data_IF_120083409929
#
_entry.id   IF_120083409929
#
_cell.length_a   1.000
_cell.length_b   1.000
_cell.length_c   1.000
_cell.angle_alpha   90.00
_cell.angle_beta   90.00
_cell.angle_gamma   90.00
#
_symmetry.space_group_name_H-M   'P 1'
#
loop_
_entity.id
_entity.type
_entity.pdbx_description
1 polymer ?
#
# COMPACT_ATOMS: atom_id res chain seq x y z
N UNK A 1 -27.95 13.42 42.02
CA UNK A 1 -27.57 12.51 40.67
C UNK A 1 -26.14 12.47 40.59
N UNK A 2 -25.54 10.89 40.13
CA UNK A 2 -24.45 10.84 39.77
C UNK A 2 -23.96 11.43 38.23
N UNK A 3 -22.80 11.62 38.44
CA UNK A 3 -22.52 12.44 37.34
C UNK A 3 -22.91 11.75 35.83
N UNK A 4 -22.95 10.24 35.61
CA UNK A 4 -23.41 9.35 34.84
C UNK A 4 -25.00 9.43 34.50
N UNK A 5 -25.93 9.59 35.86
CA UNK A 5 -27.21 9.73 35.04
C UNK A 5 -27.43 11.41 34.76
N UNK A 6 -26.41 12.16 34.99
CA UNK A 6 -26.99 13.68 34.80
C UNK A 6 -26.77 13.65 32.92
N UNK A 7 -25.58 13.24 32.57
CA UNK A 7 -25.03 13.40 31.44
C UNK A 7 -26.33 12.53 30.92
N UNK A 8 -26.88 11.31 31.35
CA UNK A 8 -27.56 10.42 30.59
C UNK A 8 -29.23 11.27 30.44
N UNK A 9 -29.55 11.87 30.84
CA UNK A 9 -30.86 13.14 31.12
C UNK A 9 -30.27 14.22 30.33
N UNK A 10 -29.32 14.48 30.07
CA UNK A 10 -28.58 15.60 29.28
C UNK A 10 -28.97 15.16 27.56
N UNK A 11 -29.04 13.72 27.44
CA UNK A 11 -29.05 12.94 25.87
C UNK A 11 -30.58 12.85 25.49
N UNK A 12 -31.06 14.39 24.92
CA UNK A 12 -32.34 14.72 24.64
C UNK A 12 -32.62 15.93 24.04
N UNK A 13 -33.71 15.85 22.96
CA UNK A 13 -34.04 16.67 22.40
C UNK A 13 -34.20 18.31 23.23
N UNK A 14 -35.07 18.07 24.16
CA UNK A 14 -35.19 18.99 24.71
C UNK A 14 -34.01 19.77 25.81
N UNK A 15 -32.75 19.14 25.91
CA UNK A 15 -31.82 19.40 26.64
C UNK A 15 -30.73 19.30 26.07
N UNK A 16 -30.64 19.95 24.60
CA UNK A 16 -29.51 19.36 23.61
C UNK A 16 -28.40 20.79 24.26
N UNK A 17 -28.81 22.15 24.78
CA UNK A 17 -28.00 22.62 25.74
C UNK A 17 -27.36 22.52 26.53
N UNK A 18 -27.64 21.30 27.18
CA UNK A 18 -27.17 20.80 28.60
C UNK A 18 -26.00 19.69 28.17
N UNK A 19 -26.39 18.60 27.27
CA UNK A 19 -25.61 17.88 26.38
C UNK A 19 -24.51 18.54 25.85
N UNK A 20 -24.52 19.62 24.89
CA UNK A 20 -23.74 20.13 24.52
C UNK A 20 -22.77 20.87 25.57
N UNK A 21 -23.02 21.41 26.22
CA UNK A 21 -22.59 22.13 27.60
C UNK A 21 -21.36 20.98 28.24
N UNK A 22 -22.02 19.57 28.54
CA UNK A 22 -21.37 18.31 29.07
C UNK A 22 -19.89 17.86 28.05
N UNK A 23 -20.26 18.12 26.34
CA UNK A 23 -19.49 17.77 25.24
C UNK A 23 -18.02 19.15 25.71
N UNK A 24 -18.81 20.75 25.68
CA UNK A 24 -17.86 21.51 25.39
C UNK A 24 -16.91 21.49 26.78
N UNK A 25 -17.22 21.22 27.93
CA UNK A 25 -16.63 20.97 29.17
C UNK A 25 -15.39 19.96 29.46
N UNK A 26 -15.81 18.96 28.45
CA UNK A 26 -14.35 17.83 27.92
C UNK A 26 -13.30 18.63 27.90
N UNK A 27 -12.51 19.46 28.70
CA UNK A 27 -11.15 19.31 28.89
C UNK A 27 -10.63 18.69 30.01
N UNK A 28 -9.15 18.14 29.59
CA UNK A 28 -8.02 17.53 30.30
C UNK A 28 -8.10 18.25 31.91
N UNK A 29 -8.32 19.13 31.79
CA UNK A 29 -7.87 20.27 32.99
C UNK A 29 -8.97 20.64 34.14
N UNK A 30 -10.29 19.99 33.67
CA UNK A 30 -11.72 20.85 34.34
C UNK A 30 -12.38 19.34 34.62
N UNK A 31 -13.28 19.20 35.32
CA UNK A 31 -13.85 18.34 36.60
C UNK A 31 -14.68 17.02 35.78
N UNK A 32 -14.81 16.96 34.35
CA UNK A 32 -15.79 16.56 34.00
C UNK A 32 -15.26 15.81 32.66
N UNK A 33 -15.05 14.60 32.75
CA UNK A 33 -14.59 13.59 31.46
C UNK A 33 -15.21 13.04 30.64
N UNK A 34 -15.68 12.89 29.53
CA UNK A 34 -17.25 12.10 28.92
C UNK A 34 -16.30 11.29 28.61
N UNK A 35 -15.00 10.93 28.77
CA UNK A 35 -14.29 9.05 28.41
C UNK A 35 -14.25 8.61 29.54
N UNK A 36 -13.65 9.26 30.89
CA UNK A 36 -14.01 8.57 31.96
C UNK A 36 -15.75 8.25 32.27
N UNK A 37 -16.67 8.99 32.03
CA UNK A 37 -18.05 8.51 32.37
C UNK A 37 -18.64 7.38 31.16
N UNK A 38 -18.46 7.52 30.08
CA UNK A 38 -18.55 6.49 29.17
C UNK A 38 -18.18 5.67 29.49
N UNK A 39 -17.10 5.01 29.88
CA UNK A 39 -16.26 3.82 30.05
C UNK A 39 -16.94 3.48 31.90
N UNK A 40 -17.37 4.38 32.83
CA UNK A 40 -17.40 3.87 33.87
C UNK A 40 -19.25 3.49 33.90
N UNK A 41 -19.80 3.89 32.90
CA UNK A 41 -21.19 3.11 32.68
C UNK A 41 -21.59 1.94 32.55
N UNK A 42 -22.37 1.01 33.35
CA UNK A 42 -22.85 -0.04 33.66
C UNK A 42 -23.33 -0.37 32.05
N UNK A 43 -24.05 -1.21 31.61
CA UNK A 43 -24.38 -1.84 30.37
C UNK A 43 -25.52 -1.52 29.84
N UNK A 44 -26.71 -1.54 30.98
CA UNK A 44 -28.15 -0.75 30.85
C UNK A 44 -27.87 0.66 30.64
N UNK A 45 -27.04 1.28 31.42
CA UNK A 45 -26.98 2.73 31.11
C UNK A 45 -26.19 2.88 29.39
N UNK A 46 -25.00 2.36 29.38
CA UNK A 46 -24.39 2.54 27.53
C UNK A 46 -26.00 2.15 26.89
N UNK A 47 -26.59 1.00 26.92
CA UNK A 47 -27.56 0.44 25.89
C UNK A 47 -28.45 1.89 25.64
N UNK A 48 -28.84 2.74 27.12
CA UNK A 48 -29.86 3.30 27.41
C UNK A 48 -29.23 4.86 26.50
N UNK A 49 -27.96 5.02 26.62
CA UNK A 49 -27.41 6.35 26.59
C UNK A 49 -27.48 6.17 24.70
N UNK A 50 -27.16 5.20 24.04
CA UNK A 50 -27.25 4.46 22.41
C UNK A 50 -28.79 4.90 22.05
N UNK A 51 -29.19 4.58 22.43
CA UNK A 51 -30.80 4.77 22.32
C UNK A 51 -31.28 6.38 22.02
N UNK A 52 -31.14 6.94 23.08
CA UNK A 52 -30.79 8.27 23.65
C UNK A 52 -30.25 9.33 22.19
N UNK A 53 -28.84 8.70 21.67
CA UNK A 53 -28.01 9.50 20.84
C UNK A 53 -28.66 9.06 19.47
N UNK A 54 -29.91 7.96 19.53
CA UNK A 54 -30.03 7.55 17.82
C UNK A 54 -31.23 8.19 17.82
N UNK A 55 -32.21 8.42 18.68
CA UNK A 55 -33.38 9.42 18.92
C UNK A 55 -32.65 10.81 18.70
N UNK A 56 -31.94 11.58 19.19
CA UNK A 56 -31.47 12.57 19.15
C UNK A 56 -30.97 12.68 17.56
N UNK A 57 -30.16 11.90 17.32
CA UNK A 57 -29.61 12.35 15.59
C UNK A 57 -30.95 12.18 14.98
N UNK A 58 -31.97 11.68 14.77
CA UNK A 58 -32.87 11.45 14.34
C UNK A 58 -33.74 12.70 13.92
N UNK A 59 -34.34 13.12 15.11
CA UNK A 59 -35.13 14.49 15.47
C UNK A 59 -34.00 15.52 14.81
N UNK A 60 -32.68 15.48 14.96
CA UNK A 60 -32.06 16.41 14.38
C UNK A 60 -32.20 16.49 12.64
N UNK A 61 -31.96 15.36 12.08
CA UNK A 61 -32.31 14.73 10.75
C UNK A 61 -33.53 15.02 10.25
N UNK A 62 -34.71 15.44 10.75
CA UNK A 62 -35.92 15.28 10.76
C UNK A 62 -36.23 17.13 10.53
N UNK A 63 -35.65 17.99 11.51
CA UNK A 63 -35.67 18.86 11.40
C UNK A 63 -34.91 19.94 10.33
N UNK A 64 -33.60 19.40 10.13
CA UNK A 64 -32.81 20.08 9.18
C UNK A 64 -32.47 18.88 8.32
N UNK A 65 -33.00 18.48 7.72
CA UNK A 65 -32.97 17.15 6.45
C UNK A 65 -31.65 17.71 5.51
N UNK A 66 -30.83 16.80 4.94
CA UNK A 66 -29.34 17.58 4.34
C UNK A 66 -30.07 18.53 2.88
N UNK A 67 -30.96 18.13 2.28
CA UNK A 67 -31.45 18.87 1.31
C UNK A 67 -31.10 20.13 1.33
N UNK A 68 -31.31 20.53 2.72
CA UNK A 68 -31.33 22.03 3.62
C UNK A 68 -30.28 23.02 3.68
N UNK A 69 -29.34 21.87 3.68
CA UNK A 69 -27.88 22.09 3.84
C UNK A 69 -27.23 23.37 3.09
N UNK A 70 -27.38 24.35 3.55
CA UNK A 70 -26.80 25.58 2.20
C UNK A 70 -25.17 25.53 2.41
N UNK A 71 -24.66 25.76 1.17
CA UNK A 71 -23.51 25.89 0.64
C UNK A 71 -23.40 27.32 1.57
N UNK A 72 -23.58 28.27 2.18
CA UNK A 72 -23.39 29.74 2.70
C UNK A 72 -23.22 29.79 4.07
N UNK A 73 -21.75 30.51 3.97
CA UNK A 73 -21.83 31.13 5.47
C UNK A 73 -19.96 30.52 6.27
N UNK A 74 -19.03 31.59 5.65
CA UNK A 74 -17.63 31.88 5.82
C UNK A 74 -18.00 32.71 7.25
N UNK A 75 -18.79 31.79 8.04
CA UNK A 75 -17.79 32.07 9.56
C UNK A 75 -17.33 31.43 10.42
N UNK A 76 -16.07 31.72 11.02
CA UNK A 76 -14.96 31.13 11.66
C UNK A 76 -15.47 30.15 12.93
N UNK A 77 -16.10 29.43 12.85
CA UNK A 77 -15.71 28.30 13.90
C UNK A 77 -14.25 28.21 14.28
N UNK A 78 -13.96 28.32 15.52
CA UNK A 78 -12.71 27.73 16.24
C UNK A 78 -12.78 26.51 16.01
N UNK A 79 -11.53 25.79 15.83
CA UNK A 79 -11.58 24.51 16.08
C UNK A 79 -11.15 24.15 17.62
N UNK A 80 -12.41 23.47 18.37
CA UNK A 80 -12.67 23.48 19.82
C UNK A 80 -12.69 21.39 19.63
N UNK A 81 -11.64 21.09 19.74
CA UNK A 81 -11.88 19.84 20.54
C UNK A 81 -12.18 18.75 21.39
N UNK A 82 -14.36 19.10 20.65
CA UNK A 82 -14.94 18.76 21.26
C UNK A 82 -14.96 17.00 20.92
N UNK A 83 -15.23 16.57 22.67
CA UNK A 83 -15.41 15.31 22.40
C UNK A 83 -16.63 14.35 21.62
N UNK A 84 -16.14 13.65 20.84
CA UNK A 84 -16.93 12.91 20.04
C UNK A 84 -18.14 11.99 20.81
N UNK A 85 -18.99 11.74 21.09
CA UNK A 85 -19.38 10.86 22.33
C UNK A 85 -19.95 9.84 21.96
N UNK A 86 -20.13 9.72 20.76
CA UNK A 86 -20.19 8.37 19.65
C UNK A 86 -18.99 7.51 19.13
N UNK A 87 -17.69 8.18 18.77
CA UNK A 87 -16.71 7.62 18.93
C UNK A 87 -16.02 7.43 20.86
N UNK A 88 -16.45 7.90 21.65
CA UNK A 88 -16.13 7.49 22.74
C UNK A 88 -16.71 6.16 22.83
N UNK A 89 -18.33 6.04 22.67
CA UNK A 89 -18.79 5.23 23.03
C UNK A 89 -17.95 3.46 22.17
N UNK A 90 -17.87 3.57 21.20
CA UNK A 90 -17.08 3.20 20.60
C UNK A 90 -15.81 1.85 21.02
N UNK A 91 -15.13 2.95 22.07
CA UNK A 91 -13.77 2.38 22.71
C UNK A 91 -14.86 1.71 23.81
N UNK A 92 -15.33 2.18 24.47
CA UNK A 92 -16.11 1.71 25.61
C UNK A 92 -16.86 0.10 25.42
N UNK A 93 -17.21 0.50 24.52
CA UNK A 93 -17.84 -1.53 23.88
C UNK A 93 -17.14 -2.36 24.66
N UNK A 94 -17.97 -3.43 25.49
CA UNK A 94 -17.55 -4.30 26.43
C UNK A 94 -18.12 -6.06 25.02
N UNK A 95 -17.12 -6.98 25.09
CA UNK A 95 -18.13 -8.34 25.20
C UNK A 95 -19.16 -8.50 25.47
N UNK A 96 -20.00 -8.95 24.57
CA UNK A 96 -21.47 -9.10 24.96
C UNK A 96 -22.91 -7.94 24.88
N UNK A 97 -22.24 -6.83 25.05
CA UNK A 97 -23.34 -5.33 24.46
C UNK A 97 -23.95 -5.57 23.74
N UNK A 98 -25.39 -5.29 23.59
CA UNK A 98 -26.41 -4.71 22.44
C UNK A 98 -25.91 -3.85 22.06
N UNK A 99 -25.35 -3.37 20.56
CA UNK A 99 -25.15 -2.30 20.55
C UNK A 99 -25.83 -1.59 18.89
N UNK A 100 -26.93 -2.52 19.05
CA UNK A 100 -27.90 -2.21 17.56
C UNK A 100 -28.17 -0.41 17.58
N UNK A 101 -28.58 -0.12 18.24
CA UNK A 101 -28.83 1.89 18.65
C UNK A 101 -27.68 2.34 18.28
N UNK A 102 -26.48 2.18 18.50
CA UNK A 102 -25.49 2.88 18.07
C UNK A 102 -25.23 2.67 16.81
N UNK A 103 -25.35 0.89 16.23
CA UNK A 103 -24.75 0.66 14.79
C UNK A 103 -25.83 1.70 13.65
N UNK A 104 -26.93 2.13 14.53
CA UNK A 104 -28.13 2.69 13.37
C UNK A 104 -27.64 4.17 13.59
N UNK A 105 -27.18 4.54 14.60
CA UNK A 105 -26.79 5.86 14.67
C UNK A 105 -25.18 6.18 13.65
N UNK A 106 -24.22 5.22 13.82
CA UNK A 106 -23.80 5.06 12.95
C UNK A 106 -23.80 5.04 11.32
N UNK A 107 -24.66 3.83 11.43
CA UNK A 107 -25.43 3.95 9.37
C UNK A 107 -25.84 5.74 9.33
N UNK A 108 -27.02 5.93 10.08
CA UNK A 108 -27.38 7.89 9.72
C UNK A 108 -26.15 8.85 9.92
N UNK A 109 -25.15 8.37 10.26
CA UNK A 109 -24.26 9.65 10.05
C UNK A 109 -23.10 9.38 8.83
N UNK A 110 -23.19 7.76 8.39
CA UNK A 110 -22.45 7.67 7.36
C UNK A 110 -23.40 7.79 6.39
N UNK A 111 -24.62 7.65 6.62
CA UNK A 111 -25.65 8.02 5.29
C UNK A 111 -25.52 9.77 4.59
N UNK A 112 -25.28 10.11 5.86
CA UNK A 112 -25.48 11.74 5.27
C UNK A 112 -24.06 12.26 4.95
N UNK A 113 -22.84 11.74 4.93
CA UNK A 113 -21.84 11.82 4.70
C UNK A 113 -21.72 12.94 3.31
N UNK A 114 -22.29 12.23 2.44
CA UNK A 114 -22.15 12.79 0.95
C UNK A 114 -22.81 14.16 0.40
N UNK A 115 -23.65 14.47 1.65
CA UNK A 115 -24.64 15.84 1.71
C UNK A 115 -24.19 16.67 2.62
N UNK A 116 -22.72 16.81 3.70
CA UNK A 116 -22.44 17.76 3.68
C UNK A 116 -21.57 18.58 3.21
N UNK A 117 -21.71 20.07 3.79
CA UNK A 117 -21.07 21.32 2.70
C UNK A 117 -19.83 21.12 3.40
N UNK A 118 -19.10 22.02 2.60
CA UNK A 118 -17.48 22.16 3.06
C UNK A 118 -17.63 22.40 4.39
N UNK A 119 -18.67 23.32 4.32
CA UNK A 119 -17.82 24.20 6.28
C UNK A 119 -18.23 23.34 7.09
N UNK A 120 -18.96 21.90 6.46
CA UNK A 120 -18.66 20.86 8.35
C UNK A 120 -17.86 19.85 8.09
N UNK A 121 -16.15 20.51 7.55
CA UNK A 121 -15.06 19.42 7.55
C UNK A 121 -14.68 19.43 9.03
N UNK A 122 -15.30 19.65 9.99
CA UNK A 122 -15.21 19.16 11.27
C UNK A 122 -15.62 17.44 11.47
N UNK A 123 -17.08 17.85 11.09
CA UNK A 123 -18.05 16.88 11.51
C UNK A 123 -17.43 15.56 10.31
N UNK A 124 -16.96 16.18 9.01
CA UNK A 124 -16.88 14.70 8.42
C UNK A 124 -15.77 14.06 9.26
N UNK A 125 -14.55 14.99 9.52
CA UNK A 125 -13.33 14.00 10.23
C UNK A 125 -14.01 13.08 11.53
N UNK A 126 -14.90 13.58 12.31
CA UNK A 126 -14.68 12.87 13.21
C UNK A 126 -16.04 11.63 13.06
N UNK A 127 -17.16 11.70 11.81
CA UNK A 127 -17.77 10.52 11.25
C UNK A 127 -16.24 9.99 10.51
N UNK A 128 -15.14 10.25 9.96
CA UNK A 128 -14.21 9.79 9.34
C UNK A 128 -13.54 9.06 10.21
N UNK A 129 -13.00 9.20 11.97
CA UNK A 129 -12.48 8.88 12.69
C UNK A 129 -13.59 7.57 13.16
N UNK A 130 -14.96 7.83 13.47
CA UNK A 130 -15.61 7.30 14.19
C UNK A 130 -15.72 5.46 13.08
N UNK A 131 -15.97 5.67 11.75
CA UNK A 131 -15.75 4.56 10.83
C UNK A 131 -13.87 4.28 10.54
N UNK A 132 -12.90 4.33 11.24
CA UNK A 132 -11.96 3.91 11.31
C UNK A 132 -11.68 3.06 12.95
N UNK A 133 -12.17 3.62 13.75
CA UNK A 133 -12.82 2.99 14.74
C UNK A 133 -13.57 1.75 15.27
N UNK A 134 -14.61 1.73 14.39
CA UNK A 134 -15.44 0.82 14.25
C UNK A 134 -14.60 -0.24 13.33
N UNK A 135 -13.93 0.11 12.15
CA UNK A 135 -13.22 -0.55 11.22
C UNK A 135 -12.22 -1.83 12.30
N UNK A 136 -11.57 -1.03 13.02
CA UNK A 136 -10.37 -1.21 13.69
C UNK A 136 -10.88 -2.53 15.01
N UNK A 137 -11.93 -2.26 15.79
CA UNK A 137 -12.84 -3.03 16.66
C UNK A 137 -13.71 -4.61 16.03
N UNK A 138 -13.55 -4.37 14.85
CA UNK A 138 -13.89 -5.45 14.12
C UNK A 138 -15.63 -5.47 13.98
N UNK A 139 -16.44 -4.19 14.59
CA UNK A 139 -17.76 -4.94 14.65
C UNK A 139 -18.63 -5.23 13.62
N UNK A 140 -20.17 -5.48 13.50
CA UNK A 140 -21.03 -5.60 12.65
C UNK A 140 -21.06 -4.44 11.29
N UNK A 141 -20.78 -5.04 10.21
CA UNK A 141 -20.81 -4.06 8.90
C UNK A 141 -19.53 -3.22 8.99
N UNK A 142 -18.69 -3.83 9.26
CA UNK A 142 -17.57 -3.08 9.43
C UNK A 142 -16.72 -2.59 7.74
N UNK A 143 -17.30 -3.94 7.14
CA UNK A 143 -17.02 -3.59 5.66
C UNK A 143 -17.49 -2.16 4.83
N UNK A 144 -18.80 -2.00 5.24
CA UNK A 144 -19.42 -1.11 4.88
C UNK A 144 -18.16 0.58 5.37
N UNK A 145 -18.44 0.57 6.74
CA UNK A 145 -17.15 1.71 7.60
C UNK A 145 -16.14 1.67 7.01
N UNK A 146 -15.55 0.99 6.64
CA UNK A 146 -13.99 0.18 6.52
C UNK A 146 -13.81 0.79 5.43
N UNK A 147 -14.80 0.66 4.61
CA UNK A 147 -15.02 1.23 2.78
C UNK A 147 -14.90 3.00 3.13
N UNK A 148 -16.03 3.13 3.96
CA UNK A 148 -16.13 5.04 3.72
C UNK A 148 -14.90 5.41 4.01
N UNK A 149 -14.52 4.72 5.48
CA UNK A 149 -12.93 5.44 5.70
C UNK A 149 -11.70 5.34 5.17
N UNK A 150 -11.57 4.11 4.54
CA UNK A 150 -10.42 3.93 3.21
C UNK A 150 -10.57 5.05 2.57
N UNK A 151 -12.08 5.03 1.44
CA UNK A 151 -12.19 6.31 0.52
C UNK A 151 -11.83 7.67 0.73
N UNK A 152 -12.13 7.95 2.07
CA UNK A 152 -11.83 9.29 2.88
C UNK A 152 -10.81 9.88 3.00
N UNK A 153 -9.78 8.67 3.75
CA UNK A 153 -8.32 8.94 3.80
C UNK A 153 -7.59 9.30 2.52
N UNK A 154 -8.16 7.92 1.50
CA UNK A 154 -7.46 8.03 0.07
C UNK A 154 -7.76 9.60 -0.80
N UNK A 155 -8.68 9.66 -0.56
CA UNK A 155 -9.44 11.14 -1.06
C UNK A 155 -8.30 12.49 -0.84
N UNK A 156 -8.75 12.07 0.92
CA UNK A 156 -7.78 13.19 1.17
C UNK A 156 -5.87 13.25 1.09
N UNK A 157 -5.41 11.98 0.97
CA UNK A 157 -4.04 11.48 0.32
C UNK A 157 -3.95 12.54 -0.75
N UNK A 158 -4.92 12.77 -1.29
CA UNK A 158 -4.33 13.44 -2.74
C UNK A 158 -4.63 14.99 -2.73
N UNK A 159 -5.67 15.59 -1.97
CA UNK A 159 -6.09 16.75 -2.03
C UNK A 159 -5.22 17.50 -0.64
N UNK A 160 -4.40 16.89 0.79
CA UNK A 160 -3.96 17.81 2.10
C UNK A 160 -2.49 17.98 1.03
N UNK A 161 -2.27 19.01 1.58
CA UNK A 161 -0.38 19.78 1.03
C UNK A 161 0.56 18.77 2.33
N UNK A 162 -0.05 18.04 3.12
CA UNK A 162 0.87 17.26 4.25
C UNK A 162 0.10 15.76 4.29
N UNK A 163 -0.15 15.13 3.07
CA UNK A 163 -0.77 13.66 3.57
C UNK A 163 -0.31 12.51 4.33
N UNK A 164 0.94 13.11 4.98
CA UNK A 164 1.23 11.62 5.55
C UNK A 164 0.45 10.92 6.71
N UNK A 165 -0.23 11.57 7.31
CA UNK A 165 -0.86 11.00 8.45
C UNK A 165 -2.12 9.97 7.70
N UNK A 166 -2.58 10.53 6.49
CA UNK A 166 -3.91 9.98 5.31
C UNK A 166 -2.95 8.97 4.50
N UNK A 167 -1.69 9.21 4.48
CA UNK A 167 -1.00 7.65 3.57
C UNK A 167 -0.71 6.47 4.78
N UNK A 168 -0.72 7.28 6.05
CA UNK A 168 -0.34 5.85 7.07
C UNK A 168 -2.02 5.41 7.49
N UNK A 169 -2.70 6.02 6.94
CA UNK A 169 -4.29 5.43 7.85
C UNK A 169 -4.84 4.35 6.38
N UNK A 170 -4.43 4.74 5.32
CA UNK A 170 -4.61 4.38 3.80
C UNK A 170 -4.03 2.70 4.18
N UNK A 171 -2.60 2.75 4.53
CA UNK A 171 -2.09 1.81 5.30
C UNK A 171 -2.43 0.92 6.33
N UNK A 172 -3.16 1.70 7.53
CA UNK A 172 -3.79 1.21 8.50
C UNK A 172 -5.23 -0.03 8.10
N UNK A 173 -5.24 0.74 6.95
CA UNK A 173 -6.96 -0.04 6.63
C UNK A 173 -7.05 -0.50 5.08
N UNK A 174 -5.95 -1.13 4.85
CA UNK A 174 -5.71 -1.93 3.49
C UNK A 174 -5.94 -3.24 3.29
N UNK A 175 -6.34 -3.40 4.88
CA UNK A 175 -7.66 -5.25 4.53
C UNK A 175 -8.96 -4.93 4.04
N UNK A 176 -9.14 -3.90 4.29
CA UNK A 176 -10.52 -2.94 3.48
C UNK A 176 -10.29 -3.55 2.39
N UNK A 177 -9.64 -3.43 1.19
CA UNK A 177 -9.59 -3.95 0.15
C UNK A 177 -9.72 -5.71 -0.29
N UNK A 178 -9.38 -6.20 0.83
CA UNK A 178 -10.06 -8.09 0.42
C UNK A 178 -11.69 -7.92 0.93
N UNK A 179 -12.11 -7.04 0.93
CA UNK A 179 -13.31 -7.27 0.65
C UNK A 179 -14.33 -6.80 -0.58
N UNK A 180 -13.22 -6.28 -1.40
CA UNK A 180 -13.69 -5.13 -2.80
C UNK A 180 -13.82 -5.95 -3.55
N UNK A 181 -14.79 -6.55 -4.05
CA UNK A 181 -14.67 -7.40 -5.46
C UNK A 181 -14.43 -5.79 -7.15
N UNK A 182 -12.91 -6.59 -7.30
CA UNK A 182 -12.50 -5.89 -8.32
C UNK A 182 -13.04 -5.58 -9.57
N UNK A 183 -13.86 -6.47 -9.97
CA UNK A 183 -14.77 -6.74 -11.13
C UNK A 183 -15.98 -5.94 -11.42
N UNK A 184 -16.63 -5.39 -9.81
CA UNK A 184 -17.81 -4.68 -9.62
C UNK A 184 -17.53 -3.10 -10.53
N UNK A 185 -18.45 -2.23 -10.81
CA UNK A 185 -18.34 -0.93 -11.42
C UNK A 185 -18.77 0.36 -10.32
N UNK A 186 -19.62 -0.50 -9.63
CA UNK A 186 -19.21 0.49 -8.44
C UNK A 186 -18.20 1.11 -7.38
N UNK A 187 -17.04 -0.17 -7.79
CA UNK A 187 -15.70 0.05 -7.14
C UNK A 187 -14.72 0.58 -7.99
N UNK A 188 -14.91 0.89 -9.38
CA UNK A 188 -14.25 1.87 -10.58
C UNK A 188 -13.59 3.18 -9.54
N UNK A 189 -14.00 4.07 -9.03
CA UNK A 189 -13.63 5.32 -8.12
C UNK A 189 -12.68 5.14 -7.75
N UNK A 190 -12.91 4.00 -6.49
CA UNK A 190 -11.66 3.33 -5.72
C UNK A 190 -10.42 2.92 -6.37
N UNK A 191 -10.78 1.75 -7.10
CA UNK A 191 -9.60 1.39 -8.16
C UNK A 191 -8.99 2.51 -9.13
N UNK A 192 -9.48 3.38 -9.38
CA UNK A 192 -8.58 4.33 -10.07
C UNK A 192 -8.34 5.26 -9.27
N UNK A 193 -8.46 5.82 -7.78
CA UNK A 193 -7.54 6.21 -6.73
C UNK A 193 -6.36 5.18 -6.43
N UNK A 194 -6.65 4.25 -6.75
CA UNK A 194 -5.20 3.06 -6.16
C UNK A 194 -4.28 3.19 -7.14
N UNK A 195 -4.88 3.32 -8.55
CA UNK A 195 -3.65 3.56 -9.75
C UNK A 195 -3.51 4.60 -9.56
N UNK A 196 -3.54 6.21 -9.11
CA UNK A 196 -3.22 7.73 -8.79
C UNK A 196 -2.25 7.24 -7.42
N UNK A 197 -2.21 6.28 -6.66
CA UNK A 197 -1.10 5.79 -5.91
C UNK A 197 -0.20 5.71 -6.33
N UNK A 198 0.44 4.88 -7.42
CA UNK A 198 1.22 4.93 -8.22
C UNK A 198 2.22 5.82 -9.34
N UNK A 199 0.83 7.23 -9.12
CA UNK A 199 1.82 8.13 -9.76
C UNK A 199 2.14 9.35 -9.08
N UNK A 200 1.80 9.20 -7.40
CA UNK A 200 2.01 10.56 -6.58
C UNK A 200 3.37 10.18 -5.82
N UNK A 201 4.16 10.97 -6.09
CA UNK A 201 5.45 11.12 -5.80
C UNK A 201 5.75 10.33 -3.83
N UNK A 202 4.58 11.24 -3.63
CA UNK A 202 4.41 11.43 -1.85
C UNK A 202 4.39 9.67 -1.40
N UNK A 203 3.30 8.64 -2.02
CA UNK A 203 3.29 7.79 -1.79
C UNK A 203 4.41 6.75 -2.02
N UNK A 204 5.27 6.92 -2.92
CA UNK A 204 6.28 6.11 -3.58
C UNK A 204 7.56 6.27 -2.48
N UNK A 205 7.50 7.63 -1.94
CA UNK A 205 8.81 8.21 -1.16
C UNK A 205 8.60 7.84 0.57
N UNK A 206 6.91 7.40 0.91
CA UNK A 206 6.94 7.69 2.04
C UNK A 206 7.06 5.71 2.46
N UNK A 207 7.12 5.37 3.32
CA UNK A 207 7.37 3.72 3.90
C UNK A 207 5.79 3.32 3.79
N UNK A 208 5.25 3.72 4.76
CA UNK A 208 3.90 3.46 4.77
C UNK A 208 3.30 3.42 3.01
N UNK A 209 3.33 4.70 2.41
CA UNK A 209 2.83 4.58 0.91
C UNK A 209 3.73 3.25 -0.06
N UNK A 210 4.94 3.04 0.37
CA UNK A 210 5.91 1.87 -0.36
C UNK A 210 4.99 0.36 0.33
N UNK A 211 4.70 0.46 1.54
CA UNK A 211 4.32 -0.66 1.87
C UNK A 211 3.10 -0.91 1.16
N UNK A 212 2.05 -0.22 1.07
CA UNK A 212 0.26 0.15 0.19
C UNK A 212 0.34 -0.24 -0.81
N UNK A 213 1.41 0.27 -1.65
CA UNK A 213 2.21 0.08 -3.35
C UNK A 213 2.63 -1.45 -3.51
N UNK A 214 3.19 -1.79 -2.36
CA UNK A 214 3.73 -3.55 -2.42
C UNK A 214 2.51 -4.35 -2.10
N UNK A 215 1.79 -4.33 -1.78
CA UNK A 215 0.40 -4.74 -1.00
C UNK A 215 -0.73 -4.94 -2.57
N UNK A 216 -0.52 -4.06 -3.33
CA UNK A 216 -1.43 -3.78 -4.33
C UNK A 216 -1.33 -4.91 -5.35
N UNK A 217 0.02 -5.11 -5.20
CA UNK A 217 0.86 -6.26 -6.08
C UNK A 217 0.13 -7.47 -5.90
N UNK A 218 -0.48 -7.65 -4.48
CA UNK A 218 -1.06 -9.10 -4.05
C UNK A 218 -2.54 -8.95 -4.23
N UNK A 219 -3.14 -8.06 -4.06
CA UNK A 219 -4.88 -7.55 -4.21
C UNK A 219 -5.39 -8.30 -5.15
N UNK A 220 -4.96 -8.56 -6.65
CA UNK A 220 -6.07 -9.29 -7.70
C UNK A 220 -4.97 -9.19 -8.67
N UNK A 221 -4.99 -10.41 -9.69
CA UNK A 221 -3.91 -10.52 -10.94
C UNK A 221 -3.86 -9.42 -12.17
N UNK A 222 -5.40 -9.73 -12.53
CA UNK A 222 -5.59 -8.22 -13.61
C UNK A 222 -4.91 -7.44 -13.16
N UNK A 223 -4.87 -6.53 -11.78
CA UNK A 223 -4.99 -5.43 -10.93
C UNK A 223 -3.42 -5.14 -11.93
N UNK A 224 -2.50 -6.37 -11.73
CA UNK A 224 -1.28 -6.02 -11.44
C UNK A 224 -0.73 -5.99 -13.24
N UNK A 225 -1.68 -6.16 -14.46
CA UNK A 225 -1.01 -5.28 -15.59
C UNK A 225 -1.62 -4.01 -15.47
N UNK A 226 -2.10 -3.81 -15.03
CA UNK A 226 -2.67 -2.11 -15.18
C UNK A 226 -1.84 -1.16 -14.39
N UNK A 227 -1.51 -1.85 -12.69
CA UNK A 227 -0.25 -1.20 -12.08
C UNK A 227 0.69 -1.20 -13.09
N UNK A 228 1.01 -1.90 -13.66
CA UNK A 228 2.45 -2.49 -14.91
C UNK A 228 2.73 -1.25 -15.82
N UNK A 229 1.04 -1.08 -16.35
CA UNK A 229 1.11 -0.23 -17.40
C UNK A 229 1.16 1.31 -16.87
N UNK A 230 0.68 1.19 -15.81
CA UNK A 230 0.80 2.23 -15.41
C UNK A 230 1.93 3.29 -14.46
N UNK A 231 2.45 2.15 -14.44
CA UNK A 231 4.46 2.61 -14.00
C UNK A 231 5.17 2.90 -14.96
N UNK A 232 4.37 1.79 -16.28
CA UNK A 232 5.28 2.38 -17.27
C UNK A 232 5.12 3.56 -18.15
N UNK A 233 4.29 4.29 -18.22
CA UNK A 233 3.55 5.77 -18.39
C UNK A 233 4.38 6.76 -17.68
N UNK A 234 5.52 6.62 -16.01
CA UNK A 234 5.83 7.21 -15.77
C UNK A 234 7.57 6.90 -15.53
N UNK A 235 8.24 6.14 -16.17
CA UNK A 235 9.67 5.68 -16.14
C UNK A 235 10.70 6.79 -16.42
N UNK A 236 10.45 8.11 -16.77
CA UNK A 236 11.18 8.98 -17.09
C UNK A 236 11.26 9.51 -15.52
N UNK A 237 10.90 9.78 -14.07
CA UNK A 237 10.89 10.51 -13.47
C UNK A 237 11.06 9.86 -11.80
N UNK A 238 11.04 8.47 -11.81
CA UNK A 238 10.62 7.86 -10.32
C UNK A 238 11.14 6.80 -10.13
N UNK A 239 12.68 5.98 -10.72
CA UNK A 239 13.19 5.40 -11.24
C UNK A 239 13.66 4.09 -9.74
N UNK A 240 14.28 4.71 -8.90
CA UNK A 240 15.27 3.67 -7.94
C UNK A 240 13.91 3.07 -7.09
N UNK A 241 12.67 3.86 -6.73
CA UNK A 241 12.13 3.11 -5.66
C UNK A 241 10.71 2.62 -6.65
N UNK A 242 10.83 2.43 -7.91
CA UNK A 242 10.30 1.46 -8.91
C UNK A 242 10.63 0.28 -8.74
N UNK A 243 11.92 0.18 -8.69
CA UNK A 243 12.91 -1.00 -9.03
C UNK A 243 12.56 -2.02 -7.42
N UNK A 244 12.90 -1.11 -6.52
CA UNK A 244 12.74 -1.89 -5.09
C UNK A 244 11.36 -2.37 -4.66
N UNK A 245 10.34 -1.54 -5.73
CA UNK A 245 8.96 -2.17 -5.52
C UNK A 245 8.64 -3.45 -5.94
N UNK A 246 8.57 -3.28 -7.13
CA UNK A 246 9.05 -4.74 -8.00
C UNK A 246 9.77 -5.54 -7.26
N UNK A 247 10.94 -5.62 -6.73
CA UNK A 247 11.67 -6.67 -5.97
C UNK A 247 10.76 -7.11 -4.70
N UNK A 248 10.12 -5.77 -3.92
CA UNK A 248 9.71 -6.24 -2.41
C UNK A 248 8.38 -6.92 -3.10
N UNK A 249 7.55 -6.64 -3.87
CA UNK A 249 6.49 -7.53 -4.64
C UNK A 249 6.69 -8.63 -4.59
N UNK A 250 7.64 -8.93 -5.78
CA UNK A 250 8.10 -10.31 -6.26
C UNK A 250 8.36 -11.15 -4.61
N UNK A 251 9.06 -10.55 -4.13
CA UNK A 251 9.67 -11.34 -3.08
C UNK A 251 8.34 -11.90 -2.18
N UNK A 252 7.62 -11.12 -1.96
CA UNK A 252 6.09 -11.37 -1.30
C UNK A 252 5.55 -12.22 -2.07
N UNK A 253 5.49 -12.30 -2.98
CA UNK A 253 4.59 -12.99 -4.14
C UNK A 253 4.31 -14.48 -3.92
N UNK A 254 3.64 -15.45 -3.90
CA UNK A 254 3.38 -17.21 -4.40
C UNK A 254 2.37 -17.06 -5.50
N UNK A 255 1.93 -18.09 -5.65
CA UNK A 255 1.13 -18.57 -6.96
C UNK A 255 1.04 -17.85 -7.74
N UNK A 256 0.11 -17.76 -8.49
CA UNK A 256 -0.94 -16.87 -9.50
C UNK A 256 -0.09 -15.98 -9.86
N UNK A 257 -0.09 -14.97 -8.46
CA UNK A 257 0.26 -13.63 -8.17
C UNK A 257 2.23 -13.08 -8.20
N UNK A 258 2.84 -14.52 -8.20
CA UNK A 258 4.19 -14.60 -8.59
C UNK A 258 4.44 -14.54 -10.41
N UNK A 259 3.67 -15.69 -10.70
CA UNK A 259 3.59 -16.22 -12.09
C UNK A 259 3.70 -14.62 -13.05
N UNK A 260 2.75 -13.99 -12.59
CA UNK A 260 2.28 -12.27 -13.35
C UNK A 260 3.25 -11.55 -12.61
N UNK A 261 3.69 -11.19 -11.75
CA UNK A 261 5.30 -10.39 -11.67
C UNK A 261 6.18 -10.59 -12.82
N UNK A 262 6.35 -12.00 -12.63
CA UNK A 262 7.82 -12.61 -13.30
C UNK A 262 7.65 -12.20 -14.73
N UNK A 263 6.65 -12.87 -15.28
CA UNK A 263 5.97 -13.14 -17.02
C UNK A 263 5.32 -11.74 -17.66
N UNK A 264 4.82 -11.15 -17.24
CA UNK A 264 3.88 -10.05 -17.47
C UNK A 264 4.29 -8.40 -17.32
N UNK A 265 5.51 -8.62 -15.82
CA UNK A 265 6.34 -7.47 -15.81
C UNK A 265 7.29 -7.51 -15.53
N UNK A 266 8.19 -7.89 -14.66
CA UNK A 266 9.90 -8.32 -15.08
C UNK A 266 10.39 -8.42 -16.39
N UNK A 267 9.99 -9.95 -17.00
CA UNK A 267 10.02 -10.22 -18.00
C UNK A 267 9.62 -8.95 -19.16
N UNK A 268 8.48 -8.20 -19.00
CA UNK A 268 8.84 -7.23 -19.88
C UNK A 268 9.61 -5.92 -19.77
N UNK A 269 10.06 -5.22 -18.55
CA UNK A 269 11.55 -4.70 -18.56
C UNK A 269 12.69 -5.22 -19.64
N UNK A 270 12.80 -6.60 -19.07
CA UNK A 270 14.27 -7.34 -19.29
C UNK A 270 14.34 -7.39 -21.25
N UNK A 271 12.92 -7.60 -21.94
CA UNK A 271 12.80 -7.61 -22.90
C UNK A 271 12.85 -5.90 -23.73
N UNK A 272 12.48 -5.07 -23.13
CA UNK A 272 12.39 -3.20 -23.21
C UNK A 272 14.19 -3.20 -22.70
N UNK A 273 14.70 -4.00 -21.81
CA UNK A 273 16.11 -2.96 -22.06
C UNK A 273 17.19 -3.92 -23.08
N UNK A 274 16.35 -4.66 -23.47
CA UNK A 274 17.08 -5.60 -24.41
C UNK A 274 16.74 -4.91 -26.23
N UNK A 275 15.41 -4.32 -26.16
CA UNK A 275 14.90 -3.95 -27.47
C UNK A 275 14.83 -2.57 -27.62
N UNK A 276 14.48 -1.56 -26.48
CA UNK A 276 14.48 -0.42 -26.82
C UNK A 276 15.56 0.13 -26.94
N UNK A 277 15.83 0.98 -28.28
CA UNK A 277 16.73 1.65 -28.76
C UNK A 277 17.13 3.00 -27.86
N UNK A 278 18.55 2.85 -28.11
CA UNK A 278 19.69 3.31 -26.64
C UNK A 278 19.13 4.99 -26.67
N UNK A 279 18.92 5.40 -27.58
CA UNK A 279 18.33 7.29 -27.57
C UNK A 279 16.99 7.69 -26.83
N UNK A 280 16.65 6.47 -26.55
CA UNK A 280 15.13 6.45 -25.91
C UNK A 280 15.37 7.10 -24.47
N UNK A 281 14.54 7.82 -23.99
CA UNK A 281 15.18 8.51 -22.75
C UNK A 281 14.71 7.75 -21.29
N UNK A 282 14.00 6.63 -21.74
CA UNK A 282 13.59 5.54 -20.85
C UNK A 282 14.30 4.25 -20.49
N UNK A 283 15.72 4.27 -21.47
CA UNK A 283 16.36 3.07 -22.09
C UNK A 283 17.03 3.11 -21.08
N UNK A 284 17.70 4.02 -20.33
CA UNK A 284 18.73 3.79 -19.27
C UNK A 284 18.03 3.76 -17.93
N UNK A 285 16.75 4.18 -17.64
CA UNK A 285 15.79 4.02 -16.53
C UNK A 285 15.30 2.66 -16.20
N UNK A 286 14.70 2.14 -17.85
CA UNK A 286 14.27 0.58 -17.70
C UNK A 286 15.72 -0.42 -17.25
N UNK A 287 16.63 -0.32 -17.99
CA UNK A 287 18.02 -0.93 -17.17
C UNK A 287 18.22 -0.50 -15.99
N UNK A 288 17.83 0.07 -15.13
CA UNK A 288 18.44 0.45 -13.56
C UNK A 288 17.40 -0.13 -12.93
N UNK A 289 16.11 -0.61 -13.66
CA UNK A 289 15.18 -1.78 -12.83
C UNK A 289 15.60 -2.94 -12.98
N UNK A 290 15.99 -3.29 -13.98
CA UNK A 290 16.88 -4.83 -14.04
C UNK A 290 17.71 -5.01 -13.45
N UNK A 291 18.61 -3.89 -13.68
CA UNK A 291 20.28 -3.76 -12.88
C UNK A 291 19.97 -4.01 -11.21
N UNK A 292 18.58 -3.91 -10.74
CA UNK A 292 18.29 -4.28 -9.28
C UNK A 292 18.38 -5.39 -8.79
N UNK A 293 17.72 -5.92 -10.01
CA UNK A 293 17.26 -7.99 -9.71
C UNK A 293 19.21 -8.20 -9.81
N UNK A 294 19.78 -8.00 -10.68
CA UNK A 294 21.04 -8.33 -10.79
C UNK A 294 22.17 -8.11 -10.10
N UNK A 295 21.86 -7.25 -9.04
CA UNK A 295 23.21 -6.76 -8.40
C UNK A 295 22.46 -7.26 -6.86
N UNK A 296 21.43 -8.35 -7.10
CA UNK A 296 21.04 -9.34 -5.69
C UNK A 296 21.03 -10.97 -6.08
N UNK A 297 21.74 -10.98 -7.42
CA UNK A 297 22.41 -12.62 -7.56
C UNK A 297 22.57 -13.30 -7.09
N UNK A 298 23.19 -14.47 -6.53
CA UNK A 298 23.65 -14.87 -5.43
C UNK A 298 22.29 -15.64 -4.36
N UNK A 299 21.63 -15.47 -4.62
CA UNK A 299 20.38 -16.19 -4.14
C UNK A 299 19.79 -17.09 -5.00
N UNK A 300 19.26 -18.73 -4.44
CA UNK A 300 18.55 -19.35 -4.90
C UNK A 300 17.57 -18.97 -5.58
N UNK A 301 16.83 -17.81 -5.14
CA UNK A 301 15.38 -17.44 -5.54
C UNK A 301 15.24 -16.78 -7.05
N UNK A 302 16.25 -16.15 -6.61
CA UNK A 302 16.65 -14.84 -7.60
C UNK A 302 17.38 -14.92 -9.01
N UNK A 303 18.13 -16.02 -8.61
CA UNK A 303 18.94 -16.84 -9.53
C UNK A 303 18.09 -17.37 -10.50
N UNK A 304 17.30 -18.74 -9.97
CA UNK A 304 16.15 -19.47 -10.53
C UNK A 304 15.23 -18.32 -11.50
N UNK A 305 14.79 -17.48 -11.31
CA UNK A 305 13.62 -16.31 -11.79
C UNK A 305 14.39 -15.67 -13.02
N UNK A 306 15.66 -15.34 -12.83
CA UNK A 306 16.81 -14.61 -13.92
C UNK A 306 16.90 -15.96 -14.70
N UNK A 307 17.35 -17.21 -14.26
CA UNK A 307 17.36 -18.16 -15.13
C UNK A 307 16.26 -18.09 -16.38
N UNK A 308 15.02 -18.38 -15.79
CA UNK A 308 13.68 -18.74 -16.02
C UNK A 308 13.48 -17.89 -17.20
N UNK A 309 13.39 -16.38 -16.50
CA UNK A 309 13.16 -15.13 -17.80
C UNK A 309 13.79 -14.70 -18.45
N UNK A 310 15.03 -15.17 -18.59
CA UNK A 310 16.17 -14.85 -19.68
C UNK A 310 16.16 -15.77 -20.53
N UNK A 311 16.02 -17.07 -20.73
CA UNK A 311 15.96 -17.85 -21.06
C UNK A 311 15.17 -18.06 -22.53
N UNK A 312 13.68 -17.47 -22.46
CA UNK A 312 13.07 -17.24 -24.08
C UNK A 312 13.64 -16.37 -24.75
N UNK A 313 14.38 -15.38 -24.07
CA UNK A 313 14.87 -13.90 -24.57
C UNK A 313 16.56 -13.34 -25.28
N UNK A 314 17.26 -13.65 -24.05
CA UNK A 314 18.51 -13.53 -23.96
C UNK A 314 19.18 -14.24 -25.01
N UNK A 315 19.48 -15.36 -25.26
CA UNK A 315 20.19 -16.41 -26.33
C UNK A 315 19.58 -15.69 -27.71
N UNK A 316 18.88 -15.27 -27.97
CA UNK A 316 17.95 -14.76 -29.65
C UNK A 316 18.53 -13.54 -29.48
N UNK A 317 18.72 -12.31 -28.29
CA UNK A 317 18.94 -10.93 -28.62
C UNK A 317 20.31 -11.29 -28.86
N UNK A 318 21.10 -11.89 -28.41
CA UNK A 318 22.96 -11.93 -29.14
C UNK A 318 22.95 -12.33 -29.93
N UNK A 319 22.18 -13.19 -31.01
CA UNK A 319 22.46 -13.54 -32.11
C UNK A 319 21.67 -12.71 -33.15
N UNK A 320 21.01 -11.67 -32.47
CA UNK A 320 19.66 -10.38 -33.54
C UNK A 320 20.55 -9.77 -34.63
N UNK A 321 20.33 -9.84 -36.01
CA UNK A 321 20.49 -9.15 -36.89
C UNK A 321 21.47 -7.64 -36.48
N UNK A 322 20.19 -6.83 -35.35
CA UNK A 322 20.10 -5.40 -34.82
C UNK A 322 21.55 -5.52 -34.36
N UNK A 323 22.43 -4.34 -34.41
CA UNK A 323 23.71 -4.36 -33.91
C UNK A 323 23.33 -3.65 -32.19
N UNK A 324 22.56 -3.03 -32.13
CA UNK A 324 21.94 -2.40 -30.91
C UNK A 324 21.62 -3.32 -29.76
N UNK A 325 20.27 -4.08 -30.44
CA UNK A 325 19.82 -5.03 -29.55
C UNK A 325 20.89 -6.02 -28.81
N UNK A 326 21.74 -6.79 -29.93
CA UNK A 326 22.62 -7.20 -29.36
C UNK A 326 23.82 -6.59 -28.75
N UNK A 327 24.06 -5.33 -28.81
CA UNK A 327 24.94 -4.57 -27.98
C UNK A 327 24.39 -4.56 -26.18
N UNK A 328 22.47 -4.40 -26.21
CA UNK A 328 22.01 -4.46 -24.99
C UNK A 328 22.29 -5.25 -24.37
N UNK A 329 21.90 -6.72 -25.30
CA UNK A 329 21.38 -7.94 -24.51
C UNK A 329 23.12 -8.65 -24.25
N UNK A 330 23.80 -7.90 -24.73
CA UNK A 330 25.43 -8.46 -24.40
C UNK A 330 25.55 -7.76 -22.84
N UNK A 331 25.46 -6.55 -22.91
CA UNK A 331 25.10 -5.64 -21.71
C UNK A 331 24.76 -6.24 -20.19
N UNK A 332 23.34 -6.85 -20.84
CA UNK A 332 22.60 -7.13 -19.42
C UNK A 332 22.78 -8.50 -19.05
N UNK A 333 23.84 -9.41 -20.14
CA UNK A 333 24.10 -10.96 -20.11
C UNK A 333 25.32 -10.90 -18.91
N UNK A 334 26.20 -9.45 -19.59
CA UNK A 334 27.61 -9.46 -18.46
C UNK A 334 27.46 -8.91 -16.79
N UNK A 335 26.18 -8.17 -16.99
CA UNK A 335 25.70 -7.77 -15.44
C UNK A 335 25.15 -9.10 -14.62
N UNK A 336 24.03 -9.71 -15.76
CA UNK A 336 23.56 -10.55 -14.83
C UNK A 336 24.25 -12.29 -14.54
N UNK A 337 25.44 -12.21 -15.38
CA UNK A 337 26.75 -13.43 -15.54
C UNK A 337 27.05 -13.72 -13.88
N UNK A 338 26.64 -14.75 -13.58
CA UNK A 338 26.41 -16.28 -14.55
C UNK A 338 24.85 -16.32 -14.18
N UNK A 339 24.54 -16.65 -15.42
CA UNK A 339 22.66 -16.97 -15.72
C UNK A 339 22.90 -18.77 -15.17
N UNK A 340 22.05 -19.31 -14.47
CA UNK A 340 22.36 -20.73 -14.09
C UNK A 340 21.19 -20.93 -12.99
N UNK A 341 20.72 -22.04 -13.65
CA UNK A 341 19.41 -22.67 -13.17
C UNK A 341 19.96 -23.51 -11.66
N UNK A 342 19.69 -23.04 -10.26
CA UNK A 342 20.67 -23.32 -8.83
C UNK A 342 19.86 -24.75 -8.66
N UNK A 343 19.08 -25.64 -9.45
CA UNK A 343 18.66 -26.46 -8.88
C UNK A 343 19.53 -27.42 -9.87
N UNK A 344 20.18 -27.24 -10.69
CA UNK A 344 21.45 -28.18 -11.82
C UNK A 344 22.28 -29.06 -10.82
N UNK A 345 22.82 -30.07 -10.99
CA UNK A 345 24.33 -30.63 -10.31
C UNK A 345 25.47 -29.66 -10.60
N UNK A 346 26.46 -29.58 -10.00
CA UNK A 346 27.00 -28.52 -10.14
C UNK A 346 28.14 -28.76 -11.46
N UNK A 347 28.29 -30.40 -11.83
CA UNK A 347 28.86 -30.88 -13.20
C UNK A 347 28.06 -29.70 -14.19
N UNK A 348 26.84 -29.58 -14.30
CA UNK A 348 25.68 -29.08 -15.38
C UNK A 348 26.30 -27.45 -15.21
N UNK A 349 26.23 -27.16 -13.85
CA UNK A 349 26.48 -25.54 -14.02
C UNK A 349 27.32 -25.32 -14.53
N UNK A 350 28.78 -26.09 -14.09
CA UNK A 350 29.93 -25.74 -14.52
C UNK A 350 30.08 -25.56 -16.00
N UNK A 351 29.42 -26.60 -16.66
CA UNK A 351 28.97 -26.75 -18.21
C UNK A 351 28.61 -25.50 -19.05
N UNK A 352 27.49 -25.22 -18.57
CA UNK A 352 26.94 -24.15 -18.68
C UNK A 352 27.32 -23.25 -18.69
N UNK A 353 28.11 -22.49 -17.47
CA UNK A 353 28.76 -21.32 -17.55
C UNK A 353 30.31 -21.70 -18.35
N UNK A 354 30.68 -22.59 -18.80
CA UNK A 354 31.44 -22.28 -19.83
C UNK A 354 30.90 -22.07 -21.11
N UNK A 355 29.86 -23.01 -21.40
CA UNK A 355 29.00 -22.45 -22.68
C UNK A 355 28.52 -20.81 -23.21
N UNK A 356 28.43 -20.35 -22.06
CA UNK A 356 28.36 -18.84 -21.51
C UNK A 356 29.58 -17.94 -21.79
N UNK A 357 30.33 -18.53 -21.32
CA UNK A 357 31.95 -17.47 -21.61
C UNK A 357 32.66 -17.60 -23.17
N UNK A 358 32.16 -18.53 -23.32
CA UNK A 358 32.41 -19.15 -24.86
C UNK A 358 31.18 -18.15 -25.84
N UNK A 359 30.12 -17.85 -25.65
CA UNK A 359 29.28 -17.23 -26.30
C UNK A 359 29.78 -15.46 -26.14
N UNK A 360 30.35 -15.25 -24.78
CA UNK A 360 31.01 -13.57 -24.60
C UNK A 360 31.94 -13.68 -25.40
N UNK A 361 32.96 -14.55 -25.21
CA UNK A 361 33.89 -14.33 -25.87
C UNK A 361 33.54 -14.29 -27.21
N UNK A 362 32.64 -15.11 -28.26
CA UNK A 362 32.28 -14.49 -29.42
C UNK A 362 31.28 -12.90 -29.68
N UNK A 363 30.72 -12.85 -28.61
CA UNK A 363 29.42 -11.43 -28.70
C UNK A 363 31.50 -10.36 -28.71
N UNK A 364 32.19 -10.79 -27.56
CA UNK A 364 33.87 -9.82 -27.46
C UNK A 364 34.07 -9.35 -29.02
N UNK A 365 33.83 -9.74 -29.55
CA UNK A 365 35.07 -10.18 -31.24
C UNK A 365 34.00 -9.39 -31.82
N UNK A 366 32.66 -9.78 -31.82
CA UNK A 366 31.52 -9.14 -32.83
C UNK A 366 30.83 -7.97 -32.47
N UNK A 367 31.40 -7.36 -31.28
CA UNK A 367 30.63 -6.11 -31.03
C UNK A 367 31.59 -5.24 -30.14
N UNK A 368 32.40 -3.85 -31.07
CA UNK A 368 32.88 -3.16 -30.52
C UNK A 368 32.94 -2.32 -29.61
N UNK A 369 31.72 -2.10 -28.97
CA UNK A 369 31.56 -2.24 -27.32
C UNK A 369 32.22 -2.62 -26.07
N UNK A 370 32.14 -3.99 -26.22
CA UNK A 370 32.38 -4.84 -25.25
C UNK A 370 34.02 -4.17 -24.77
N UNK A 371 34.37 -3.77 -25.48
CA UNK A 371 35.79 -3.87 -25.52
C UNK A 371 36.42 -3.40 -24.35
N UNK A 372 35.74 -2.38 -23.37
CA UNK A 372 35.62 -1.25 -22.22
C UNK A 372 35.13 -2.04 -21.06
N UNK A 373 34.66 -3.22 -20.60
CA UNK A 373 34.12 -3.88 -19.84
C UNK A 373 34.65 -4.92 -19.10
N UNK A 374 35.68 -4.93 -19.73
CA UNK A 374 36.79 -6.17 -19.47
C UNK A 374 36.92 -6.60 -18.07
N UNK A 375 37.64 -5.70 -17.45
CA UNK A 375 37.67 -5.46 -15.96
C UNK A 375 36.80 -6.17 -15.21
N UNK A 376 35.35 -6.16 -14.70
CA UNK A 376 35.00 -5.93 -13.65
C UNK A 376 34.34 -7.57 -14.19
N UNK A 377 34.13 -8.45 -15.63
CA UNK A 377 34.01 -9.47 -15.86
C UNK A 377 35.11 -10.71 -15.47
N UNK A 378 36.15 -10.17 -15.66
CA UNK A 378 37.40 -11.30 -14.97
C UNK A 378 37.41 -11.68 -13.58
N UNK A 379 37.05 -10.25 -12.54
CA UNK A 379 36.37 -10.14 -11.41
C UNK A 379 35.25 -11.44 -10.78
N UNK A 380 34.30 -11.32 -11.16
CA UNK A 380 33.22 -11.88 -11.06
C UNK A 380 33.42 -13.49 -11.09
N UNK A 381 34.23 -13.83 -12.52
CA UNK A 381 34.39 -15.33 -12.83
C UNK A 381 35.34 -15.68 -11.83
N UNK A 382 36.11 -15.02 -11.39
CA UNK A 382 37.10 -15.42 -9.94
C UNK A 382 36.77 -15.79 -8.80
N UNK A 383 35.84 -15.19 -8.60
CA UNK A 383 34.77 -15.11 -7.67
C UNK A 383 33.60 -16.33 -7.67
N UNK A 384 33.54 -16.67 -8.71
CA UNK A 384 32.44 -17.65 -8.60
C UNK A 384 33.61 -19.02 -8.62
N UNK A 385 34.74 -19.21 -9.62
CA UNK A 385 35.16 -20.42 -9.09
C UNK A 385 35.94 -20.56 -8.12
N UNK A 386 36.38 -19.18 -7.16
CA UNK A 386 36.74 -18.88 -5.95
C UNK A 386 35.66 -19.62 -4.74
N UNK A 387 34.08 -19.18 -4.78
CA UNK A 387 33.06 -20.05 -4.37
C UNK A 387 32.66 -21.45 -4.33
N UNK A 388 32.72 -22.23 -6.03
CA UNK A 388 32.76 -23.50 -6.06
C UNK A 388 33.71 -24.20 -5.44
N UNK A 389 34.91 -24.13 -4.77
CA UNK A 389 35.85 -24.36 -3.93
C UNK A 389 36.16 -23.91 -3.09
N UNK A 390 35.06 -23.26 -2.50
CA UNK A 390 35.28 -22.93 -0.73
C UNK A 390 33.78 -23.72 -0.11
N UNK A 391 33.45 -24.97 -1.01
CA UNK A 391 32.24 -25.58 -0.28
C UNK A 391 32.75 -26.76 0.89
N UNK A 392 34.20 -26.65 0.81
CA UNK A 392 35.01 -26.91 2.01
C UNK A 392 35.61 -25.85 2.96
N UNK A 393 34.78 -25.10 3.59
CA UNK A 393 34.79 -24.69 4.97
C UNK A 393 33.88 -23.39 5.28
N UNK A 394 33.20 -23.75 6.73
CA UNK A 394 32.13 -22.61 7.10
C UNK A 394 30.98 -22.26 6.86
N UNK A 395 29.77 -21.91 7.37
CA UNK A 395 28.80 -21.53 7.44
C UNK A 395 29.51 -20.52 9.08
N UNK A 396 28.97 -19.99 9.49
CA UNK A 396 27.25 -19.39 9.87
C UNK A 396 26.47 -18.65 10.04
N UNK A 397 25.29 -19.12 9.22
CA UNK A 397 24.01 -18.39 9.92
C UNK A 397 24.31 -18.61 11.82
N UNK A 398 24.32 -17.25 12.19
CA UNK A 398 23.31 -17.08 13.75
C UNK A 398 23.49 -15.52 13.32
N UNK A 399 21.87 -15.64 14.09
CA UNK A 399 21.39 -14.53 14.70
C UNK A 399 22.22 -13.37 15.13
N UNK A 400 21.51 -12.22 15.38
CA UNK A 400 20.79 -11.11 16.10
C UNK A 400 19.51 -10.87 15.90
N UNK A 401 18.51 -10.95 16.58
CA UNK A 401 18.13 -10.66 17.43
C UNK A 401 18.25 -8.79 18.07
N UNK A 402 17.83 -8.53 18.08
CA UNK A 402 17.70 -7.52 19.05
C UNK A 402 17.99 -7.65 20.86
N UNK A 403 18.24 -6.21 21.45
CA UNK A 403 17.35 -5.57 21.90
C UNK A 403 17.87 -4.58 22.21
N UNK A 404 16.90 -3.64 23.25
CA UNK A 404 16.41 -2.08 23.57
C UNK A 404 15.51 -1.30 22.86
#
# INVERSE_FOLDING_TARGET
MSKREAFLEAVCKENVEDFLRFIQRHDKTEPFDVEEVVQEMARDQREAMWGRLASLLQDILLELPPERWEEGGDEGMQEQSAADPVSLSVYALEDGDAYSALLETVRRLNDVLESLPVSEAPLQHHIHALCEAWWKKGLQEREKFGRTAFLMSLQKSFTLKKPGAEIQRVWSLHDVLLSLDYTSEDNKPIINLLLQCFQHPTYIRNDDGKRFLVFLFSWNVDFIWIIHATIKNQLQTITTHIAEMYFRAWKKAGGDFLENIESSCIQDFMQNAIFLRRASPVHAKVRQIVSYFHTRSGCKSVDKMLYNLYRPILWKALSAPNFEVRANATLLFTEAFPIHDPDQSNENIDENIQKQLDTLHLCYFSCCFVKKKKKNMMCKYCFVLSSSKADVCYSPCSERLYPG
#
